data_IF_005379719287
#
_entry.id   IF_005379719287
#
_cell.length_a   1.000
_cell.length_b   1.000
_cell.length_c   1.000
_cell.angle_alpha   90.00
_cell.angle_beta   90.00
_cell.angle_gamma   90.00
#
_symmetry.space_group_name_H-M   'P 1'
#
loop_
_entity.id
_entity.type
_entity.pdbx_description
1 polymer ?
#
# COMPACT_ATOMS: atom_id res chain seq x y z
N UNK A 1 -14.90 37.01 70.07
CA UNK A 1 -14.18 38.01 69.20
C UNK A 1 -12.51 37.79 69.28
N UNK A 2 -12.32 36.68 68.45
CA UNK A 2 -10.82 36.40 68.06
C UNK A 2 -10.16 36.64 67.25
N UNK A 3 -9.47 37.76 66.71
CA UNK A 3 -9.01 37.98 65.83
C UNK A 3 -7.92 36.99 65.34
N UNK A 4 -7.76 36.55 63.79
CA UNK A 4 -6.57 35.68 63.62
C UNK A 4 -6.45 36.27 62.02
N UNK A 5 -5.02 36.95 62.71
CA UNK A 5 -4.44 37.44 61.74
C UNK A 5 -3.51 36.49 60.59
N UNK A 6 -3.43 36.72 59.51
CA UNK A 6 -3.41 35.62 58.15
C UNK A 6 -2.84 36.84 57.42
N UNK A 7 -1.36 36.98 57.15
CA UNK A 7 -0.48 37.93 56.32
C UNK A 7 -0.48 37.17 54.63
N UNK A 8 0.03 37.89 53.87
CA UNK A 8 -0.42 37.71 52.56
C UNK A 8 0.91 36.63 51.57
N UNK A 9 0.20 35.94 50.78
CA UNK A 9 1.39 34.67 50.03
C UNK A 9 1.22 36.21 48.89
N UNK A 10 2.78 36.55 48.45
CA UNK A 10 3.10 37.18 47.56
C UNK A 10 3.93 36.11 46.59
N UNK A 11 4.01 35.57 45.52
CA UNK A 11 5.28 35.02 44.44
C UNK A 11 4.39 33.96 43.56
N UNK A 12 4.49 33.78 42.49
CA UNK A 12 5.55 34.45 41.24
C UNK A 12 4.95 34.34 40.25
N UNK A 13 4.57 35.70 39.38
CA UNK A 13 4.62 35.93 37.97
C UNK A 13 6.19 35.90 37.53
N UNK A 14 6.19 35.57 36.06
CA UNK A 14 7.47 35.74 35.40
C UNK A 14 8.38 34.61 34.75
N UNK A 15 7.85 34.01 33.64
CA UNK A 15 9.14 34.08 32.80
C UNK A 15 7.93 33.27 31.79
N UNK A 16 7.67 34.06 30.81
CA UNK A 16 8.08 34.34 29.45
C UNK A 16 9.14 34.35 29.11
N UNK A 17 9.86 33.83 27.88
CA UNK A 17 10.48 34.67 26.66
C UNK A 17 11.97 34.57 26.90
N UNK A 18 12.62 33.65 25.26
CA UNK A 18 13.75 32.71 25.48
C UNK A 18 14.05 31.48 24.37
N UNK A 19 14.22 30.80 23.77
CA UNK A 19 15.02 31.31 22.47
C UNK A 19 14.29 31.71 21.20
N UNK A 20 14.44 32.25 20.13
CA UNK A 20 14.22 32.50 19.23
C UNK A 20 15.53 33.04 18.59
N UNK A 21 16.39 32.07 18.10
CA UNK A 21 17.20 32.32 16.88
C UNK A 21 18.61 31.07 16.54
N UNK A 22 18.31 29.95 15.75
CA UNK A 22 19.63 30.05 14.57
C UNK A 22 19.10 28.96 13.16
N UNK A 23 18.80 29.76 12.43
CA UNK A 23 19.84 30.33 11.46
C UNK A 23 20.38 28.94 10.73
N UNK A 24 19.84 27.98 9.81
CA UNK A 24 20.11 28.28 8.67
C UNK A 24 19.79 27.58 7.32
N UNK A 25 19.73 28.53 6.73
CA UNK A 25 18.84 27.80 5.06
C UNK A 25 20.19 26.50 4.34
N UNK A 26 19.71 25.56 4.27
CA UNK A 26 20.61 24.91 3.28
C UNK A 26 18.91 24.08 2.04
N UNK A 27 19.04 25.47 1.02
CA UNK A 27 18.58 24.70 -0.19
C UNK A 27 19.77 23.96 -1.00
N UNK A 28 18.88 22.44 -0.53
CA UNK A 28 19.24 21.46 -1.60
C UNK A 28 18.01 21.49 -2.78
N UNK A 29 19.03 22.08 -4.24
CA UNK A 29 17.56 21.27 -5.46
C UNK A 29 17.08 20.55 -5.30
N UNK A 30 15.72 20.85 -5.79
CA UNK A 30 14.61 19.57 -6.59
C UNK A 30 15.60 19.04 -7.74
N UNK A 31 15.74 17.53 -7.24
CA UNK A 31 15.85 16.78 -8.74
C UNK A 31 14.20 15.84 -8.35
N UNK A 32 13.57 16.32 -8.75
CA UNK A 32 12.01 15.70 -9.04
C UNK A 32 12.55 14.89 -10.56
N UNK A 33 12.68 14.01 -9.95
CA UNK A 33 12.71 12.41 -10.93
C UNK A 33 11.02 11.85 -11.36
N UNK A 34 10.59 12.99 -12.74
CA UNK A 34 9.38 12.51 -12.62
C UNK A 34 9.99 11.46 -13.24
N UNK A 35 9.72 9.76 -12.28
CA UNK A 35 9.45 8.40 -12.71
C UNK A 35 7.80 9.02 -13.36
N UNK A 36 8.01 8.29 -14.50
CA UNK A 36 6.67 8.11 -15.16
C UNK A 36 6.86 7.00 -15.31
N UNK A 37 6.37 6.31 -13.82
CA UNK A 37 5.79 4.86 -13.41
C UNK A 37 4.43 5.24 -14.06
N UNK A 38 4.10 5.24 -15.50
CA UNK A 38 2.80 4.65 -15.55
C UNK A 38 1.95 3.53 -15.15
N UNK A 39 1.44 3.62 -14.36
CA UNK A 39 0.64 2.92 -13.88
C UNK A 39 -0.32 2.08 -14.81
N UNK A 40 0.08 1.44 -15.74
CA UNK A 40 0.01 0.28 -16.64
C UNK A 40 -0.68 -0.40 -15.38
N UNK A 41 -2.15 -0.53 -15.26
CA UNK A 41 -3.44 -1.61 -14.99
C UNK A 41 -2.99 -2.61 -15.67
N UNK A 42 -2.50 -3.94 -14.94
CA UNK A 42 -2.49 -4.79 -15.56
C UNK A 42 -3.60 -5.12 -15.87
N UNK A 43 -3.68 -5.49 -17.44
CA UNK A 43 -4.34 -6.11 -18.09
C UNK A 43 -4.54 -7.10 -17.66
N UNK A 44 -5.88 -8.09 -17.71
CA UNK A 44 -5.83 -9.74 -17.91
C UNK A 44 -5.63 -9.45 -19.44
N UNK A 45 -4.31 -10.60 -19.47
CA UNK A 45 -3.59 -10.70 -20.78
C UNK A 45 -4.45 -12.20 -20.86
N UNK A 46 -5.00 -12.08 -22.49
CA UNK A 46 -5.77 -13.43 -22.75
C UNK A 46 -4.41 -14.82 -23.30
N UNK A 47 -4.33 -15.65 -23.35
CA UNK A 47 -3.70 -16.90 -23.70
C UNK A 47 -3.20 -16.69 -25.11
N UNK A 48 -3.95 -16.13 -26.13
CA UNK A 48 -3.60 -15.58 -27.12
C UNK A 48 -2.18 -14.71 -27.83
N UNK A 49 -2.10 -13.80 -26.44
CA UNK A 49 -1.22 -12.72 -26.38
C UNK A 49 0.09 -13.03 -26.21
N UNK A 50 -0.02 -14.13 -24.75
CA UNK A 50 1.27 -14.61 -24.15
C UNK A 50 2.18 -15.70 -24.93
N UNK A 51 1.18 -15.97 -26.30
CA UNK A 51 2.08 -16.96 -27.11
C UNK A 51 3.19 -16.03 -27.90
N UNK A 52 2.95 -15.20 -28.33
CA UNK A 52 3.60 -13.66 -29.07
C UNK A 52 5.04 -13.42 -27.94
N UNK A 53 4.59 -13.13 -26.42
CA UNK A 53 5.67 -12.65 -25.72
C UNK A 53 6.61 -13.38 -25.64
N UNK A 54 7.83 -12.92 -25.35
CA UNK A 54 9.52 -14.01 -25.03
C UNK A 54 9.04 -14.23 -23.55
N UNK A 55 9.84 -15.31 -23.39
CA UNK A 55 10.05 -16.13 -21.88
C UNK A 55 10.54 -15.01 -20.90
N UNK A 56 11.17 -14.14 -20.59
CA UNK A 56 11.63 -12.87 -19.99
C UNK A 56 10.40 -12.09 -19.58
N UNK A 57 9.69 -11.74 -20.59
CA UNK A 57 8.42 -10.94 -20.65
C UNK A 57 7.57 -12.02 -19.77
N UNK A 58 7.57 -13.24 -19.98
CA UNK A 58 6.76 -13.98 -19.04
C UNK A 58 6.88 -13.85 -17.85
N UNK A 59 8.09 -14.14 -17.54
CA UNK A 59 9.20 -14.29 -15.78
C UNK A 59 8.83 -12.94 -15.35
N UNK A 60 8.58 -11.49 -16.05
CA UNK A 60 8.97 -10.19 -15.56
C UNK A 60 7.28 -10.48 -14.87
N UNK A 61 6.26 -10.35 -15.96
CA UNK A 61 5.06 -10.36 -15.70
C UNK A 61 4.67 -11.18 -14.23
N UNK A 62 5.02 -12.39 -14.14
CA UNK A 62 4.33 -13.60 -13.49
C UNK A 62 5.28 -12.90 -11.73
N UNK A 63 6.59 -12.31 -12.14
CA UNK A 63 7.00 -11.51 -11.08
C UNK A 63 6.41 -10.29 -10.13
N UNK A 64 5.93 -9.29 -11.37
CA UNK A 64 4.97 -8.36 -11.14
C UNK A 64 3.67 -8.96 -10.59
N UNK A 65 2.83 -9.51 -10.69
CA UNK A 65 1.81 -10.47 -10.50
C UNK A 65 1.77 -10.95 -8.89
N UNK A 66 2.44 -11.35 -8.72
CA UNK A 66 3.42 -12.10 -7.66
C UNK A 66 3.37 -10.84 -6.23
N UNK A 67 4.20 -9.96 -6.57
CA UNK A 67 3.95 -8.76 -5.70
C UNK A 67 3.13 -8.18 -5.74
N UNK A 68 1.98 -7.92 -6.95
CA UNK A 68 0.83 -7.15 -6.37
C UNK A 68 -0.22 -8.41 -5.60
N UNK A 69 -0.08 -9.10 -6.26
CA UNK A 69 -0.79 -10.44 -4.74
C UNK A 69 -0.36 -10.07 -3.45
N UNK A 70 0.70 -10.16 -3.28
CA UNK A 70 1.47 -9.42 -1.61
C UNK A 70 0.86 -8.24 -1.48
N UNK A 71 0.75 -7.29 -2.23
CA UNK A 71 0.26 -5.90 -1.80
C UNK A 71 -1.26 -5.99 -1.63
N UNK A 72 -1.92 -6.48 -2.38
CA UNK A 72 -3.39 -6.70 -1.99
C UNK A 72 -4.11 -7.53 -0.68
N UNK A 73 -3.38 -8.79 -0.48
CA UNK A 73 -2.78 -9.15 1.09
C UNK A 73 -3.23 -8.51 1.94
N UNK A 74 -1.92 -7.94 1.94
CA UNK A 74 -1.93 -6.86 3.05
C UNK A 74 -2.57 -5.82 3.09
N UNK A 75 -3.05 -4.96 2.45
CA UNK A 75 -4.01 -4.07 2.85
C UNK A 75 -5.57 -4.70 2.90
N UNK A 76 -5.85 -5.76 2.53
CA UNK A 76 -7.07 -7.00 3.16
C UNK A 76 -6.48 -6.87 4.48
N UNK A 77 -5.95 -7.47 4.74
CA UNK A 77 -5.40 -7.33 6.27
C UNK A 77 -5.51 -6.11 7.08
N UNK A 78 -5.03 -5.03 6.62
CA UNK A 78 -5.49 -3.42 7.19
C UNK A 78 -7.24 -3.19 7.25
N UNK A 79 -7.65 -3.34 5.95
CA UNK A 79 -8.82 -3.11 5.48
C UNK A 79 -9.51 -3.90 6.84
N UNK A 80 -9.26 -5.47 7.03
CA UNK A 80 -9.86 -5.88 8.08
C UNK A 80 -10.02 -5.49 9.59
N UNK A 81 -8.68 -5.14 9.95
CA UNK A 81 -8.74 -4.75 11.32
C UNK A 81 -9.40 -2.96 11.22
N UNK A 82 -9.30 -2.31 10.49
CA UNK A 82 -10.09 -1.31 10.12
C UNK A 82 -11.87 -1.70 10.37
N UNK A 83 -12.17 -2.77 9.35
CA UNK A 83 -13.62 -2.82 10.14
C UNK A 83 -13.80 -3.68 11.08
N UNK A 84 -13.36 -4.16 12.14
CA UNK A 84 -13.16 -4.40 13.35
C UNK A 84 -13.25 -3.84 14.71
N UNK A 85 -12.18 -2.35 13.91
CA UNK A 85 -12.43 -1.09 14.79
C UNK A 85 -13.87 0.02 14.57
N UNK A 86 -14.76 -0.44 13.29
CA UNK A 86 -15.51 0.46 13.41
C UNK A 86 -17.14 -0.33 13.18
N UNK A 87 -16.87 -1.74 13.39
CA UNK A 87 -17.97 -2.63 13.10
C UNK A 87 -19.33 -1.60 14.64
N UNK A 88 -18.76 -1.96 15.71
CA UNK A 88 -19.90 -1.44 16.81
C UNK A 88 -20.05 0.15 16.90
N UNK A 89 -18.97 1.12 16.36
CA UNK A 89 -18.95 2.54 16.31
C UNK A 89 -19.47 3.59 15.51
N UNK A 90 -19.29 3.01 13.68
CA UNK A 90 -19.94 3.99 12.85
C UNK A 90 -20.41 2.58 11.76
N UNK A 91 -20.99 2.17 11.32
CA UNK A 91 -22.08 1.08 10.55
C UNK A 91 -21.80 1.95 9.26
N UNK A 92 -21.89 3.02 8.81
CA UNK A 92 -22.08 3.65 7.57
C UNK A 92 -20.68 3.16 6.72
N UNK A 93 -19.27 3.77 8.10
CA UNK A 93 -17.86 3.15 7.57
C UNK A 93 -17.65 2.18 7.59
N UNK A 94 -18.15 0.97 8.74
CA UNK A 94 -18.18 -0.49 8.14
C UNK A 94 -18.78 -0.85 7.33
N UNK A 95 -19.71 -0.72 6.60
CA UNK A 95 -20.33 -0.92 5.42
C UNK A 95 -19.23 -0.50 4.31
N UNK A 96 -18.74 0.84 4.04
CA UNK A 96 -17.60 1.37 3.20
C UNK A 96 -16.68 0.45 3.28
N UNK A 97 -16.27 0.09 4.28
CA UNK A 97 -15.00 -1.26 4.39
C UNK A 97 -15.16 -2.48 3.97
N UNK A 98 -16.74 -2.91 4.26
CA UNK A 98 -16.88 -3.98 3.92
C UNK A 98 -16.95 -4.14 2.11
N UNK A 99 -17.73 -3.35 1.56
CA UNK A 99 -17.53 -3.06 0.18
C UNK A 99 -16.22 -2.90 -0.32
N UNK A 100 -15.15 -2.11 0.48
CA UNK A 100 -13.93 -2.38 -0.20
C UNK A 100 -12.80 -3.88 0.22
N UNK A 101 -13.50 -4.30 1.10
CA UNK A 101 -12.67 -5.50 1.35
C UNK A 101 -13.61 -6.89 -0.28
N UNK A 102 -14.45 -6.32 -0.33
CA UNK A 102 -15.12 -7.01 -1.79
C UNK A 102 -14.26 -6.99 -2.77
N UNK A 103 -14.16 -5.69 -3.05
CA UNK A 103 -13.57 -4.62 -4.10
C UNK A 103 -11.97 -5.91 -4.39
N UNK A 104 -11.24 -5.44 -3.32
CA UNK A 104 -10.32 -6.40 -2.96
C UNK A 104 -9.81 -7.98 -3.35
N UNK A 105 -10.90 -8.43 -2.57
CA UNK A 105 -11.25 -9.62 -2.45
C UNK A 105 -11.57 -10.49 -4.21
N UNK A 106 -11.92 -9.67 -4.94
CA UNK A 106 -12.75 -10.09 -6.50
C UNK A 106 -10.97 -9.70 -7.20
N UNK A 107 -10.65 -8.69 -7.20
CA UNK A 107 -9.69 -8.61 -7.69
C UNK A 107 -8.18 -9.30 -7.02
N UNK A 108 -8.16 -9.86 -5.92
CA UNK A 108 -6.99 -11.02 -5.72
C UNK A 108 -7.30 -12.09 -6.25
N UNK A 109 -8.39 -12.31 -6.75
CA UNK A 109 -9.12 -13.43 -7.15
C UNK A 109 -8.53 -13.51 -8.92
N UNK A 110 -9.15 -11.92 -9.63
CA UNK A 110 -8.39 -12.08 -11.02
C UNK A 110 -7.11 -12.02 -10.91
N UNK A 111 -6.08 -11.38 -10.12
CA UNK A 111 -4.45 -11.54 -9.73
C UNK A 111 -4.31 -13.51 -9.85
N UNK A 112 -4.72 -13.76 -8.92
CA UNK A 112 -4.70 -15.23 -8.91
C UNK A 112 -4.37 -16.05 -9.66
N UNK A 113 -6.10 -15.74 -10.41
CA UNK A 113 -6.06 -16.58 -11.77
C UNK A 113 -5.55 -15.68 -12.90
N UNK A 114 -5.22 -15.43 -13.00
CA UNK A 114 -4.00 -14.30 -14.21
C UNK A 114 -2.09 -15.60 -13.49
N UNK A 115 -1.97 -14.99 -12.54
CA UNK A 115 -0.44 -15.43 -11.83
C UNK A 115 -0.94 -17.30 -12.49
N UNK A 116 -1.63 -18.46 -12.54
CA UNK A 116 -2.39 -19.57 -12.53
C UNK A 116 -2.14 -19.60 -14.31
N UNK A 117 -2.49 -18.98 -15.19
CA UNK A 117 -2.52 -18.62 -16.43
C UNK A 117 -1.29 -18.49 -16.78
N UNK A 118 -0.52 -17.62 -16.62
CA UNK A 118 1.13 -17.41 -16.87
C UNK A 118 1.81 -18.26 -16.15
N UNK A 119 1.56 -19.18 -15.18
CA UNK A 119 2.51 -19.88 -14.82
C UNK A 119 2.26 -21.71 -15.38
N UNK A 120 1.22 -21.85 -15.94
CA UNK A 120 0.71 -22.99 -16.75
C UNK A 120 1.60 -22.78 -18.40
N UNK A 121 1.27 -21.33 -18.72
CA UNK A 121 2.07 -20.99 -20.26
C UNK A 121 3.48 -21.37 -19.85
N UNK A 122 4.39 -20.61 -18.89
CA UNK A 122 5.37 -20.82 -18.81
C UNK A 122 5.41 -22.78 -18.59
N UNK A 123 5.14 -23.22 -18.21
CA UNK A 123 5.16 -25.29 -18.14
C UNK A 123 5.30 -25.23 -19.75
N UNK A 124 4.01 -24.97 -20.25
CA UNK A 124 3.70 -25.53 -21.36
C UNK A 124 5.05 -25.37 -22.53
N UNK A 125 5.35 -24.06 -22.38
CA UNK A 125 6.56 -23.79 -23.37
C UNK A 125 7.82 -24.75 -22.26
N UNK A 126 8.27 -24.11 -21.53
CA UNK A 126 9.40 -25.65 -21.30
C UNK A 126 9.31 -27.00 -21.64
N UNK A 127 8.19 -27.55 -21.90
CA UNK A 127 7.57 -28.66 -22.12
C UNK A 127 8.11 -28.92 -23.23
N UNK A 128 7.57 -28.06 -24.47
CA UNK A 128 7.49 -28.21 -25.87
C UNK A 128 9.10 -27.79 -25.88
N UNK A 129 9.97 -26.66 -25.57
CA UNK A 129 11.23 -26.67 -25.82
C UNK A 129 11.93 -28.26 -25.47
N UNK A 130 11.38 -29.00 -24.60
CA UNK A 130 12.27 -30.05 -24.67
C UNK A 130 12.00 -31.16 -25.37
N UNK A 131 10.85 -31.14 -26.24
CA UNK A 131 10.82 -31.76 -26.68
C UNK A 131 11.25 -31.65 -28.44
N UNK A 132 11.06 -29.85 -28.73
CA UNK A 132 11.73 -29.66 -29.95
C UNK A 132 13.04 -29.89 -30.07
N UNK A 133 14.10 -29.84 -29.49
CA UNK A 133 15.49 -29.68 -28.73
C UNK A 133 15.56 -31.91 -29.16
N UNK A 134 15.66 -32.34 -30.85
CA UNK A 134 16.56 -33.22 -30.64
C UNK A 134 16.80 -33.39 -32.25
#
# INVERSE_FOLDING_TARGET
MRRLMAEPVHRNERKRERDRKRDRGSTHSGHAHASKHGKEKATPTSARELGKRSDKEVNLQIFKTSEEIMNVERHLKHLRHQLARNESKDRKMADQVRQKIADQETYLQQLKTSSQTLESHKKNRSAHKKLTIF
#
